data_IF_596131974537
#
_entry.id   IF_596131974537
#
_cell.length_a   1.000
_cell.length_b   1.000
_cell.length_c   1.000
_cell.angle_alpha   90.00
_cell.angle_beta   90.00
_cell.angle_gamma   90.00
#
_symmetry.space_group_name_H-M   'P 1'
#
loop_
_entity.id
_entity.type
_entity.pdbx_description
1 polymer ?
#
# COMPACT_ATOMS: atom_id res chain seq x y z
N UNK A 1 2.35 -4.11 -42.72
CA UNK A 1 2.97 -4.91 -41.62
C UNK A 1 3.71 -3.88 -40.67
N UNK A 2 3.75 -2.70 -40.31
CA UNK A 2 4.36 -2.08 -39.61
C UNK A 2 3.12 -1.60 -39.03
N UNK A 3 2.34 -1.36 -39.31
CA UNK A 3 0.74 -1.38 -38.86
C UNK A 3 0.60 -1.97 -37.67
N UNK A 4 0.53 -2.93 -37.97
CA UNK A 4 -0.10 -4.18 -37.05
C UNK A 4 1.09 -4.03 -35.72
N UNK A 5 2.40 -4.08 -36.39
CA UNK A 5 3.79 -4.10 -35.06
C UNK A 5 3.02 -2.99 -34.13
N UNK A 6 3.35 -1.68 -34.58
CA UNK A 6 2.48 0.01 -33.68
C UNK A 6 1.72 -0.44 -32.63
N UNK A 7 0.47 -0.77 -33.11
CA UNK A 7 -1.08 -1.38 -32.17
C UNK A 7 -0.65 -2.30 -31.77
N UNK A 8 -0.07 -3.30 -31.71
CA UNK A 8 0.36 -3.92 -30.16
C UNK A 8 1.06 -3.33 -29.62
N UNK A 9 1.70 -3.13 -29.82
CA UNK A 9 3.39 -2.06 -28.80
C UNK A 9 2.48 -1.20 -28.08
N UNK A 10 1.63 -0.49 -28.32
CA UNK A 10 0.95 0.62 -27.94
C UNK A 10 -0.32 0.04 -27.08
N UNK A 11 -1.04 -1.03 -27.46
CA UNK A 11 -2.01 -1.74 -26.55
C UNK A 11 -0.97 -2.43 -25.19
N UNK A 12 0.17 -2.92 -25.66
CA UNK A 12 1.45 -3.36 -24.48
C UNK A 12 1.47 -2.10 -23.23
N UNK A 13 1.92 -1.21 -23.86
CA UNK A 13 2.15 0.15 -23.18
C UNK A 13 1.00 0.51 -21.88
N UNK A 14 -0.49 0.63 -22.45
CA UNK A 14 -1.48 1.05 -22.21
C UNK A 14 -2.03 -0.40 -20.71
N UNK A 15 -1.78 -1.37 -21.64
CA UNK A 15 -1.64 -2.17 -20.06
C UNK A 15 -0.93 -2.59 -18.97
N UNK A 16 0.47 -1.67 -19.07
CA UNK A 16 1.45 -1.48 -18.04
C UNK A 16 0.73 -0.47 -17.36
N UNK A 17 0.59 0.59 -18.03
CA UNK A 17 -0.40 1.78 -17.55
C UNK A 17 -1.05 1.72 -16.12
N UNK A 18 -2.20 0.57 -16.93
CA UNK A 18 -3.24 0.52 -16.36
C UNK A 18 -2.94 -0.50 -14.73
N UNK A 19 -2.08 -1.19 -15.11
CA UNK A 19 -1.86 -1.67 -13.51
C UNK A 19 -1.37 -1.09 -12.68
N UNK A 20 -0.24 0.06 -13.31
CA UNK A 20 0.43 0.97 -12.47
C UNK A 20 -0.55 1.81 -11.66
N UNK A 21 -1.66 1.83 -11.96
CA UNK A 21 -2.97 2.97 -11.75
C UNK A 21 -3.21 1.79 -10.65
N UNK A 22 -3.68 0.87 -10.86
CA UNK A 22 -4.28 -0.15 -9.19
C UNK A 22 -3.28 -0.49 -8.19
N UNK A 23 -1.95 0.43 -7.92
CA UNK A 23 -1.43 0.72 -6.30
C UNK A 23 -1.98 1.83 -6.10
N UNK A 24 -2.25 1.15 -4.78
CA UNK A 24 -3.10 2.80 -4.12
C UNK A 24 -2.00 3.13 -3.04
N UNK A 25 -0.77 2.41 -3.20
CA UNK A 25 0.45 3.16 -2.19
C UNK A 25 0.74 4.07 -3.10
N UNK A 26 1.29 5.36 -2.35
CA UNK A 26 2.31 6.37 -2.70
C UNK A 26 3.91 6.28 -2.45
N UNK A 27 4.50 5.80 -3.29
CA UNK A 27 5.90 5.92 -2.66
C UNK A 27 6.63 6.90 -2.42
N UNK A 28 7.38 6.99 -1.27
CA UNK A 28 8.32 7.90 -0.91
C UNK A 28 9.47 8.08 -0.74
N UNK A 29 10.11 6.54 -0.86
CA UNK A 29 11.35 6.37 -0.64
C UNK A 29 11.65 5.15 -1.40
N UNK A 30 13.11 4.64 -1.61
CA UNK A 30 12.81 3.04 -2.57
C UNK A 30 12.56 2.19 -2.64
N UNK A 31 11.45 1.64 -3.57
CA UNK A 31 10.39 0.25 -2.74
C UNK A 31 11.73 -0.93 -2.43
N UNK A 32 11.44 -1.83 -1.51
CA UNK A 32 12.57 -2.71 -1.17
C UNK A 32 12.03 -4.18 -1.78
N UNK A 33 12.65 -5.37 -1.92
CA UNK A 33 11.81 -6.30 -2.69
C UNK A 33 10.31 -6.85 -1.32
N UNK A 34 9.44 -7.31 -1.76
CA UNK A 34 8.56 -7.91 -1.27
C UNK A 34 8.58 -8.59 0.64
N UNK A 35 7.94 -8.51 1.27
CA UNK A 35 8.11 -9.26 2.18
C UNK A 35 6.51 -10.21 2.44
N UNK A 36 6.98 -11.13 3.41
CA UNK A 36 5.74 -11.70 3.64
C UNK A 36 4.62 -10.72 4.46
N UNK A 37 3.42 -10.77 4.29
CA UNK A 37 2.24 -10.29 5.02
C UNK A 37 2.47 -9.67 6.76
N UNK A 38 2.80 -11.58 7.36
CA UNK A 38 2.90 -11.40 8.95
C UNK A 38 3.86 -11.14 9.42
N UNK A 39 4.98 -10.61 8.47
CA UNK A 39 6.18 -10.11 9.10
C UNK A 39 5.79 -8.75 9.68
N UNK A 40 5.42 -7.76 8.71
CA UNK A 40 4.59 -6.50 8.66
C UNK A 40 3.93 -6.22 10.08
N UNK A 41 4.55 -5.20 11.20
CA UNK A 41 4.23 -5.21 12.49
C UNK A 41 3.04 -3.70 12.26
N UNK A 42 2.21 -4.08 12.92
CA UNK A 42 0.89 -2.91 12.95
C UNK A 42 1.45 -1.50 14.20
N UNK A 43 1.34 -0.68 13.94
CA UNK A 43 1.21 0.14 14.71
C UNK A 43 -0.11 1.04 15.35
N UNK A 44 -0.45 0.70 15.86
CA UNK A 44 -2.03 1.26 15.99
C UNK A 44 -2.86 1.56 17.73
N UNK A 45 -2.68 2.26 18.10
CA UNK A 45 -2.95 3.65 18.23
C UNK A 45 -1.25 4.35 18.46
N UNK A 46 -0.66 3.60 19.33
CA UNK A 46 0.82 4.38 19.49
C UNK A 46 1.70 4.37 18.39
N UNK A 47 2.79 5.06 18.54
CA UNK A 47 3.39 5.68 17.50
C UNK A 47 4.35 4.67 17.80
N UNK A 48 5.14 3.66 16.53
CA UNK A 48 6.56 3.00 16.44
C UNK A 48 7.65 2.93 17.74
N UNK A 49 7.94 1.86 18.40
CA UNK A 49 8.90 2.22 19.28
C UNK A 49 10.19 2.50 18.43
N UNK A 50 10.76 2.49 17.34
CA UNK A 50 11.61 2.32 16.78
C UNK A 50 11.99 3.96 15.53
N UNK A 51 12.89 3.98 15.84
CA UNK A 51 13.57 5.19 14.61
C UNK A 51 13.14 4.51 13.25
N UNK A 52 12.60 5.01 12.34
CA UNK A 52 12.25 4.29 10.81
C UNK A 52 12.32 5.55 9.83
N UNK A 53 12.40 4.72 8.67
CA UNK A 53 12.12 5.57 7.20
C UNK A 53 10.75 5.34 6.66
N UNK A 54 10.16 6.14 5.83
CA UNK A 54 9.15 6.07 5.52
C UNK A 54 9.33 5.45 3.75
N UNK A 55 8.67 4.24 3.42
CA UNK A 55 8.46 3.50 2.35
C UNK A 55 7.36 4.45 1.18
N UNK A 56 6.52 4.93 2.09
CA UNK A 56 5.29 5.20 1.38
C UNK A 56 4.14 5.64 2.04
N UNK A 57 3.23 5.94 1.34
CA UNK A 57 1.62 6.71 2.48
C UNK A 57 0.60 5.57 1.85
N UNK A 58 -0.24 5.02 2.79
CA UNK A 58 -1.18 3.97 2.05
C UNK A 58 -2.88 4.98 2.44
N UNK A 59 -3.39 4.94 1.62
CA UNK A 59 -4.56 5.52 2.01
C UNK A 59 -5.93 4.32 1.40
N UNK A 60 -6.57 4.33 2.62
CA UNK A 60 -8.31 3.20 2.05
C UNK A 60 -9.12 3.86 2.31
N UNK A 61 -9.90 4.05 0.93
CA UNK A 61 -10.64 4.81 0.62
C UNK A 61 -12.47 4.43 1.37
N UNK A 62 -12.29 2.99 1.65
CA UNK A 62 -13.86 2.08 2.08
C UNK A 62 -13.62 1.16 1.61
N UNK A 63 -14.79 0.08 1.31
CA UNK A 63 -14.99 -1.36 1.07
C UNK A 63 -14.40 -2.12 1.99
N UNK A 64 -14.20 -1.81 3.53
CA UNK A 64 -14.06 -2.47 4.34
C UNK A 64 -15.01 -2.61 5.39
N UNK A 65 -15.67 -3.80 6.35
CA UNK A 65 -16.17 -4.24 7.28
C UNK A 65 -16.17 -3.21 8.39
N UNK A 66 -14.75 -4.19 8.80
CA UNK A 66 -13.84 -3.78 10.00
C UNK A 66 -12.72 -3.38 10.06
N UNK A 67 -12.42 -2.27 11.09
CA UNK A 67 -11.28 -1.92 11.37
C UNK A 67 -9.75 -3.26 11.09
N UNK A 68 -10.73 -4.46 11.46
CA UNK A 68 -8.95 -5.44 11.26
C UNK A 68 -9.35 -5.64 9.91
N UNK A 69 -9.65 -5.72 9.11
CA UNK A 69 -9.81 -6.25 7.76
C UNK A 69 -8.90 -5.23 7.03
N UNK A 70 -9.59 -3.77 7.30
CA UNK A 70 -8.61 -2.54 6.23
C UNK A 70 -6.93 -2.77 6.78
N UNK A 71 -7.19 -2.96 8.26
CA UNK A 71 -5.23 -3.35 9.14
C UNK A 71 -4.89 -4.01 8.53
N UNK A 72 -5.04 -5.43 7.79
CA UNK A 72 -4.31 -6.83 7.26
C UNK A 72 -4.06 -6.23 5.24
N UNK A 73 -5.41 -5.43 5.06
CA UNK A 73 -5.18 -4.37 3.41
C UNK A 73 -3.84 -3.93 3.57
N UNK A 74 -3.68 -2.90 4.60
CA UNK A 74 -2.30 -2.00 4.76
C UNK A 74 -1.37 -2.54 4.82
N UNK A 75 -1.36 -3.58 5.94
CA UNK A 75 -0.11 -4.69 6.53
C UNK A 75 0.08 -5.71 4.85
N UNK A 76 -0.79 -5.66 3.76
CA UNK A 76 -0.37 -5.97 2.44
C UNK A 76 0.15 -5.57 1.43
N UNK A 77 -0.56 -3.94 1.23
CA UNK A 77 0.33 -2.98 0.46
C UNK A 77 1.52 -2.53 0.39
N UNK A 78 1.52 -2.99 2.61
CA UNK A 78 3.11 -2.18 3.00
C UNK A 78 4.21 -3.66 2.77
N UNK A 79 3.45 -4.54 2.62
CA UNK A 79 4.72 -5.93 2.41
C UNK A 79 4.70 -6.21 1.29
N UNK A 80 3.95 -5.57 0.30
CA UNK A 80 4.21 -5.70 -1.47
C UNK A 80 5.51 -4.68 -1.82
N UNK A 81 5.76 -3.34 -0.74
CA UNK A 81 7.08 -2.37 -1.32
C UNK A 81 8.16 -3.14 -0.45
N UNK A 82 8.39 -4.10 0.56
CA UNK A 82 9.70 -4.28 1.28
C UNK A 82 9.32 -3.12 2.38
N UNK A 83 8.20 -2.68 2.98
CA UNK A 83 8.10 -2.28 4.23
C UNK A 83 8.25 -3.45 5.41
N UNK A 84 8.76 -3.14 6.75
CA UNK A 84 8.50 -3.62 7.91
C UNK A 84 7.49 -3.37 9.38
N UNK A 85 6.91 -2.38 8.49
CA UNK A 85 5.80 -1.80 9.90
C UNK A 85 4.67 -1.31 8.85
N UNK A 86 3.23 -0.73 9.60
CA UNK A 86 2.69 0.09 9.28
C UNK A 86 2.33 0.95 10.47
N UNK A 87 2.33 2.15 10.49
CA UNK A 87 1.87 3.53 11.18
C UNK A 87 1.03 4.27 10.73
N UNK A 88 -0.25 3.23 11.78
CA UNK A 88 -1.72 4.18 11.37
C UNK A 88 -1.92 5.31 11.46
N UNK A 89 -2.57 6.24 10.97
CA UNK A 89 -2.66 7.92 11.67
C UNK A 89 -3.79 8.07 11.44
N UNK A 90 -4.48 7.28 10.44
CA UNK A 90 -6.22 7.83 10.78
C UNK A 90 -6.79 6.33 10.30
N UNK A 91 -7.79 6.48 10.76
CA UNK A 91 -8.99 5.38 11.09
C UNK A 91 -10.26 6.35 11.14
N UNK A 92 -11.05 5.99 10.42
CA UNK A 92 -12.30 6.28 10.27
C UNK A 92 -13.45 5.21 9.94
N UNK A 93 -14.56 5.47 10.41
CA UNK A 93 -15.65 4.83 9.74
C UNK A 93 -16.80 5.03 9.52
N UNK A 94 -17.25 5.69 8.25
CA UNK A 94 -17.94 6.03 7.54
C UNK A 94 -19.55 5.66 7.79
N UNK A 95 -19.74 4.41 7.79
CA UNK A 95 -20.94 3.69 7.49
C UNK A 95 -20.94 2.14 8.18
N UNK A 96 -21.58 1.28 8.34
CA UNK A 96 -21.86 -0.07 8.79
C UNK A 96 -20.71 -0.47 8.03
N UNK A 97 -21.16 -0.29 6.78
CA UNK A 97 -19.91 -1.03 5.91
C UNK A 97 -18.69 -0.74 5.47
N UNK A 98 -18.35 0.80 5.60
CA UNK A 98 -17.34 1.18 5.57
C UNK A 98 -16.30 1.98 6.47
N UNK A 99 -14.90 1.35 6.45
CA UNK A 99 -14.44 2.12 7.03
C UNK A 99 -12.87 2.82 6.08
N UNK A 100 -12.85 4.15 6.49
CA UNK A 100 -10.77 4.61 5.27
C UNK A 100 -9.93 4.77 6.68
N UNK A 101 -9.30 4.95 6.47
CA UNK A 101 -7.67 5.61 6.84
C UNK A 101 -6.51 5.61 5.89
N UNK A 102 -5.73 6.22 6.75
CA UNK A 102 -4.46 6.35 6.23
C UNK A 102 -3.33 5.77 7.11
N UNK A 103 -2.12 5.17 6.66
CA UNK A 103 -1.25 4.55 7.27
C UNK A 103 0.36 5.16 6.30
N UNK A 104 1.37 4.93 7.15
CA UNK A 104 2.70 5.27 6.78
C UNK A 104 3.28 3.64 6.62
N UNK A 105 3.79 2.98 5.34
CA UNK A 105 4.19 2.07 5.11
C UNK A 105 5.78 2.42 5.62
N UNK A 106 6.67 1.57 6.73
CA UNK A 106 7.79 2.36 6.82
C UNK A 106 8.85 0.74 7.06
N UNK A 107 9.92 1.13 7.42
CA UNK A 107 11.27 0.44 7.79
C UNK A 107 11.77 1.21 9.21
N UNK A 108 11.48 0.24 10.16
CA UNK A 108 12.55 0.83 11.25
C UNK A 108 14.19 0.54 11.17
N UNK A 109 14.75 1.66 11.17
CA UNK A 109 16.39 1.12 11.57
C UNK A 109 16.79 0.71 12.78
N UNK A 110 17.55 -0.43 12.35
CA UNK A 110 18.49 -1.52 13.03
C UNK A 110 19.40 -0.15 14.22
#
# INVERSE_FOLDING_TARGET
>A
MTYKAIKAGSFLAMLILLVSCAHPITLIGTAEPTVDRKLVTIYYPDRPACNFDTVGIIYIEGGYYSLVSMLVKMQSQAAEVGATAIYVLHTQRLDIKEYIGSAKAIRCRV
#
